data_IF_953544082050
#
_entry.id   IF_953544082050
#
_cell.length_a   1.000
_cell.length_b   1.000
_cell.length_c   1.000
_cell.angle_alpha   90.00
_cell.angle_beta   90.00
_cell.angle_gamma   90.00
#
_symmetry.space_group_name_H-M   'P 1'
#
loop_
_entity.id
_entity.type
_entity.pdbx_description
1 polymer ?
#
# COMPACT_ATOMS: atom_id res chain seq x y z
N UNK A 1 -15.92 7.15 14.79
CA UNK A 1 -14.93 6.28 15.53
C UNK A 1 -13.71 7.46 15.08
N UNK A 2 -13.71 8.58 15.58
CA UNK A 2 -11.89 9.34 15.19
C UNK A 2 -11.02 8.72 15.66
N UNK A 3 -9.37 8.81 15.04
CA UNK A 3 -8.85 7.89 14.80
C UNK A 3 -7.18 8.86 14.55
N UNK A 4 -6.40 8.44 15.09
CA UNK A 4 -5.17 9.03 15.10
C UNK A 4 -3.98 7.92 14.43
N UNK A 5 -3.23 8.33 13.21
CA UNK A 5 -2.20 7.57 12.83
C UNK A 5 -0.97 8.22 12.65
N UNK A 6 -0.01 8.11 13.68
CA UNK A 6 1.13 9.32 13.80
C UNK A 6 0.91 10.79 13.79
N UNK A 7 0.18 11.41 14.27
CA UNK A 7 -0.67 12.80 14.13
C UNK A 7 -0.95 12.87 12.90
N UNK A 8 -1.87 11.83 12.15
CA UNK A 8 -3.37 12.07 10.85
C UNK A 8 -4.10 11.48 11.30
N UNK A 9 -4.80 12.62 12.02
CA UNK A 9 -6.25 12.90 12.57
C UNK A 9 -6.99 12.83 11.55
N UNK A 10 -8.12 11.35 11.62
CA UNK A 10 -9.50 11.33 11.00
C UNK A 10 -10.46 11.22 11.73
N UNK A 11 -11.65 11.61 10.64
CA UNK A 11 -13.10 11.16 11.98
C UNK A 11 -13.41 9.63 11.45
N UNK A 12 -12.90 8.88 10.93
CA UNK A 12 -13.00 7.72 11.15
C UNK A 12 -11.85 6.64 10.57
N UNK A 13 -11.68 5.63 10.86
CA UNK A 13 -10.53 4.39 10.34
C UNK A 13 -10.91 4.07 9.19
N UNK A 14 -11.76 4.39 8.45
CA UNK A 14 -11.65 4.02 6.94
C UNK A 14 -11.00 4.55 5.83
N UNK A 15 -10.43 3.72 4.89
CA UNK A 15 -9.71 4.29 4.59
C UNK A 15 -9.33 3.01 2.71
N UNK A 16 -9.37 4.05 0.98
CA UNK A 16 -9.16 2.88 0.61
C UNK A 16 -8.10 2.39 0.78
N UNK A 17 -7.91 0.62 -0.03
CA UNK A 17 -6.63 0.27 -0.13
C UNK A 17 -5.93 0.83 -1.53
N UNK A 18 -4.49 1.15 -1.74
CA UNK A 18 -3.61 1.23 -3.06
C UNK A 18 -4.11 0.57 -3.86
N UNK A 19 -4.39 1.07 -5.24
CA UNK A 19 -4.89 0.54 -6.37
C UNK A 19 -5.98 -0.07 -6.40
N UNK A 20 -7.02 -0.01 -5.31
CA UNK A 20 -8.56 -0.38 -5.63
C UNK A 20 -9.27 0.79 -5.70
N UNK A 21 -8.32 2.41 -6.05
CA UNK A 21 -9.26 3.38 -6.07
C UNK A 21 -8.72 4.50 -7.27
N UNK A 22 -7.47 3.93 -7.87
CA UNK A 22 -7.09 4.96 -8.83
C UNK A 22 -7.05 6.05 -7.46
N UNK A 23 -7.21 7.08 -7.89
CA UNK A 23 -6.83 8.67 -7.69
C UNK A 23 -7.80 9.05 -6.69
N UNK A 24 -9.30 8.49 -6.77
CA UNK A 24 -10.77 8.47 -6.32
C UNK A 24 -11.67 9.17 -7.07
N UNK A 25 -11.40 9.57 -8.53
CA UNK A 25 -12.12 10.21 -8.98
C UNK A 25 -13.67 9.11 -9.42
N UNK A 26 -13.04 8.20 -9.75
CA UNK A 26 -14.47 7.25 -10.28
C UNK A 26 -15.30 7.00 -9.50
N UNK A 27 -14.50 6.95 -7.83
CA UNK A 27 -15.49 6.72 -6.98
C UNK A 27 -16.38 8.20 -6.76
N UNK A 28 -16.12 9.26 -6.47
CA UNK A 28 -16.66 10.40 -6.59
C UNK A 28 -18.20 10.69 -7.46
N UNK A 29 -18.37 9.62 -8.26
CA UNK A 29 -19.65 9.16 -9.02
C UNK A 29 -20.65 8.50 -7.42
N UNK A 30 -19.96 7.36 -6.96
CA UNK A 30 -20.90 7.21 -5.58
C UNK A 30 -21.22 7.65 -4.61
N UNK A 31 -19.59 8.63 -3.88
CA UNK A 31 -20.11 8.94 -2.44
C UNK A 31 -18.98 10.17 -2.52
N UNK A 32 -19.13 11.01 -1.23
CA UNK A 32 -18.38 12.01 -0.97
C UNK A 32 -16.79 11.80 -0.49
N UNK A 33 -16.15 11.82 -1.45
CA UNK A 33 -14.04 11.12 -0.86
C UNK A 33 -13.90 11.83 -0.17
N UNK A 34 -14.80 12.91 0.72
CA UNK A 34 -14.20 13.49 1.98
C UNK A 34 -14.42 12.90 3.24
N UNK A 35 -15.67 11.83 2.70
CA UNK A 35 -16.60 11.48 4.26
C UNK A 35 -15.63 10.17 5.11
N UNK A 36 -14.45 10.03 3.98
CA UNK A 36 -13.87 8.79 4.87
C UNK A 36 -12.70 9.20 5.22
N UNK A 37 -11.76 8.50 6.27
CA UNK A 37 -10.49 8.75 6.82
C UNK A 37 -9.42 9.01 6.12
N UNK A 38 -9.50 8.33 4.98
CA UNK A 38 -8.24 8.92 3.75
C UNK A 38 -8.26 7.95 2.69
N UNK A 39 -7.89 8.89 1.50
CA UNK A 39 -7.71 8.18 0.06
C UNK A 39 -6.34 7.64 -0.14
N UNK A 40 -6.02 6.69 -0.04
CA UNK A 40 -4.89 5.90 -0.63
C UNK A 40 -5.02 5.85 -2.03
N UNK A 41 -3.76 6.52 -2.69
CA UNK A 41 -3.86 6.48 -4.14
C UNK A 41 -2.91 5.29 -4.43
N UNK A 42 -3.38 4.97 -6.02
CA UNK A 42 -3.06 3.79 -6.56
C UNK A 42 -1.10 4.32 -6.11
N UNK A 43 -0.61 3.47 -6.18
CA UNK A 43 0.79 3.31 -5.99
C UNK A 43 1.56 4.42 -6.63
N UNK A 44 2.39 5.58 -6.50
CA UNK A 44 3.25 6.42 -8.41
C UNK A 44 4.34 5.96 -8.58
N UNK A 45 4.70 5.71 -9.38
CA UNK A 45 6.40 5.54 -10.05
C UNK A 45 6.70 6.57 -10.47
N UNK A 46 7.78 6.64 -10.44
CA UNK A 46 8.70 7.88 -11.23
C UNK A 46 8.12 8.44 -12.71
N UNK A 47 8.55 7.67 -13.18
CA UNK A 47 7.31 7.15 -14.97
C UNK A 47 6.41 7.00 -15.25
N UNK A 48 5.42 7.39 -16.26
CA UNK A 48 4.66 6.37 -16.76
C UNK A 48 5.12 4.85 -16.97
N UNK A 49 3.87 4.19 -16.65
CA UNK A 49 4.23 2.60 -16.94
C UNK A 49 2.75 2.51 -17.67
N UNK A 50 2.39 1.28 -18.56
CA UNK A 50 1.69 0.97 -19.18
C UNK A 50 1.21 -0.60 -18.49
N UNK A 51 1.49 -1.22 -17.81
CA UNK A 51 1.44 -2.22 -16.70
C UNK A 51 1.93 -3.39 -17.49
N UNK A 52 1.63 -4.84 -16.90
CA UNK A 52 1.89 -5.60 -17.22
C UNK A 52 0.93 -6.32 -18.59
N UNK A 53 0.95 -7.34 -19.64
CA UNK A 53 0.12 -7.73 -20.18
C UNK A 53 -0.86 -7.97 -19.98
N UNK A 54 -2.08 -8.59 -20.56
CA UNK A 54 -3.12 -8.99 -20.38
C UNK A 54 -3.33 -10.56 -20.63
N UNK A 55 -4.36 -11.06 -19.78
CA UNK A 55 -5.10 -11.06 -18.77
C UNK A 55 -4.59 -10.76 -17.14
N UNK A 56 -4.97 -9.80 -16.63
CA UNK A 56 -4.44 -9.07 -15.25
C UNK A 56 -4.79 -9.35 -14.22
N UNK A 57 -6.29 -9.84 -14.21
CA UNK A 57 -7.06 -10.54 -13.32
C UNK A 57 -7.63 -11.67 -13.74
N UNK A 58 -8.10 -12.67 -12.25
CA UNK A 58 -8.18 -13.90 -12.31
C UNK A 58 -9.21 -14.25 -11.23
N UNK A 59 -10.25 -14.57 -10.92
CA UNK A 59 -11.13 -14.71 -9.98
C UNK A 59 -10.91 -15.91 -9.08
N UNK A 60 -10.56 -16.38 -7.58
CA UNK A 60 -10.81 -17.21 -6.59
C UNK A 60 -11.48 -17.23 -5.90
N UNK A 61 -11.32 -18.57 -5.10
CA UNK A 61 -12.38 -18.66 -4.45
C UNK A 61 -12.66 -17.65 -2.75
N UNK A 62 -13.07 -17.15 -2.84
CA UNK A 62 -13.22 -15.46 -2.17
C UNK A 62 -12.25 -14.51 -2.28
N UNK A 63 -12.05 -14.63 -3.63
CA UNK A 63 -10.89 -13.24 -3.92
C UNK A 63 -10.71 -12.99 -5.01
N UNK A 64 -9.53 -12.74 -5.26
CA UNK A 64 -9.13 -12.60 -6.51
C UNK A 64 -7.30 -12.98 -6.81
N UNK A 65 -7.01 -12.80 -8.36
CA UNK A 65 -5.51 -12.34 -8.74
C UNK A 65 -5.44 -11.51 -8.97
N UNK A 66 -4.19 -10.30 -9.30
CA UNK A 66 -4.26 -9.27 -9.74
C UNK A 66 -2.49 -9.36 -10.40
N UNK A 67 -2.70 -8.43 -11.79
CA UNK A 67 -0.74 -8.90 -12.00
C UNK A 67 -0.92 -7.27 -12.96
N UNK A 68 -0.95 -6.31 -12.30
CA UNK A 68 -1.25 -4.88 -12.54
C UNK A 68 -0.09 -4.32 -13.36
N UNK A 69 1.06 -4.08 -12.44
CA UNK A 69 2.24 -4.08 -12.63
C UNK A 69 2.57 -2.28 -13.01
N UNK A 70 2.20 -1.77 -11.60
CA UNK A 70 2.23 -0.69 -11.38
C UNK A 70 1.64 0.50 -12.62
N UNK A 71 0.58 0.48 -13.18
CA UNK A 71 -0.11 0.94 -14.27
C UNK A 71 -0.34 2.23 -13.79
N UNK A 72 0.06 3.51 -14.46
CA UNK A 72 -0.26 4.72 -13.87
C UNK A 72 0.67 5.48 -15.04
N UNK A 73 0.16 7.16 -14.53
CA UNK A 73 0.77 8.29 -15.29
C UNK A 73 1.99 8.66 -14.93
N UNK A 74 2.73 8.29 -13.84
CA UNK A 74 3.67 8.61 -13.05
C UNK A 74 3.62 10.09 -12.47
N UNK A 75 4.89 10.22 -11.58
CA UNK A 75 4.51 11.13 -10.65
C UNK A 75 4.31 12.75 -11.52
N UNK A 76 4.80 13.43 -12.41
CA UNK A 76 4.50 14.06 -12.51
C UNK A 76 2.82 14.72 -13.32
N UNK A 77 2.50 13.87 -13.44
CA UNK A 77 0.92 14.13 -13.95
C UNK A 77 0.12 13.80 -12.69
N UNK A 78 0.89 13.09 -11.73
CA UNK A 78 -0.15 12.54 -10.68
C UNK A 78 0.02 14.61 -9.99
N UNK A 79 0.96 14.58 -9.75
CA UNK A 79 1.30 16.03 -9.49
C UNK A 79 0.38 17.27 -9.81
N UNK A 80 0.32 17.00 -10.98
CA UNK A 80 -0.82 18.51 -12.00
C UNK A 80 -2.10 17.93 -11.70
N UNK A 81 -2.37 16.57 -11.42
CA UNK A 81 -4.23 16.81 -11.78
C UNK A 81 -4.32 15.97 -10.76
N UNK A 82 -4.47 14.99 -10.48
CA UNK A 82 -4.74 14.21 -9.61
C UNK A 82 -5.07 14.71 -7.96
N UNK A 83 -3.42 15.07 -7.35
CA UNK A 83 -3.19 15.45 -5.89
C UNK A 83 -4.52 16.50 -5.65
N UNK A 84 -4.15 17.81 -6.97
CA UNK A 84 -4.74 18.53 -6.35
C UNK A 84 -6.43 18.52 -6.56
N UNK A 85 -6.61 17.84 -7.32
CA UNK A 85 -8.37 17.57 -7.41
C UNK A 85 -8.86 17.00 -5.91
N UNK A 86 -8.16 15.72 -5.15
CA UNK A 86 -8.21 15.12 -3.92
C UNK A 86 -8.04 16.84 -3.13
N UNK A 87 -7.14 17.39 -3.10
CA UNK A 87 -7.21 18.40 -2.09
C UNK A 87 -8.67 19.43 -2.49
N UNK A 88 -8.58 19.87 -3.19
CA UNK A 88 -10.01 20.94 -4.08
C UNK A 88 -10.96 20.33 -3.63
N UNK A 89 -11.45 18.54 -3.39
CA UNK A 89 -12.87 17.53 -2.91
C UNK A 89 -12.29 17.43 -1.13
N UNK A 90 -11.36 18.02 -0.78
CA UNK A 90 -11.12 18.26 1.20
C UNK A 90 -10.76 16.59 1.42
N UNK A 91 -10.67 16.20 0.81
CA UNK A 91 -9.96 14.58 0.56
C UNK A 91 -8.51 14.74 1.81
N UNK A 92 -8.58 13.56 2.28
CA UNK A 92 -7.08 13.28 3.63
C UNK A 92 -6.50 12.29 2.16
N UNK A 93 -5.38 13.03 1.41
CA UNK A 93 -4.47 12.12 0.34
C UNK A 93 -3.76 11.45 1.21
N UNK A 94 -3.37 10.32 0.92
CA UNK A 94 -2.80 9.51 1.64
C UNK A 94 -1.78 8.93 0.27
N UNK A 95 -0.56 9.25 -0.27
CA UNK A 95 -0.10 8.96 -1.59
C UNK A 95 0.97 7.84 -1.52
N UNK A 96 0.64 6.96 -2.04
CA UNK A 96 1.34 5.49 -1.95
C UNK A 96 2.15 5.97 -3.20
N UNK A 97 3.63 5.82 -2.64
CA UNK A 97 5.02 5.57 -3.50
C UNK A 97 5.43 3.93 -4.19
N UNK A 98 5.85 3.77 -4.87
CA UNK A 98 6.90 2.67 -5.37
C UNK A 98 7.86 2.74 -6.45
N UNK A 99 8.75 2.23 -5.89
CA UNK A 99 10.45 2.58 -6.45
C UNK A 99 10.63 0.61 -7.19
N UNK A 100 11.54 0.69 -8.13
CA UNK A 100 12.52 -0.47 -8.41
C UNK A 100 13.94 -0.39 -7.92
N UNK A 101 14.60 0.89 -7.10
CA UNK A 101 15.63 1.16 -6.53
C UNK A 101 15.79 2.31 -5.04
N UNK A 102 16.24 2.14 -4.58
CA UNK A 102 16.43 3.06 -3.42
C UNK A 102 16.07 4.67 -4.04
N UNK A 103 16.80 4.88 -4.69
CA UNK A 103 16.75 6.40 -6.03
C UNK A 103 15.46 6.64 -6.22
N UNK A 104 14.76 5.65 -6.79
CA UNK A 104 13.43 5.61 -7.03
C UNK A 104 12.36 6.43 -6.13
N UNK A 105 12.77 6.14 -4.80
CA UNK A 105 12.11 6.16 -3.54
C UNK A 105 12.30 7.60 -3.49
N UNK A 106 14.14 7.48 -3.19
CA UNK A 106 14.40 9.16 -2.92
C UNK A 106 13.74 10.24 -3.59
N UNK A 107 13.90 10.11 -5.07
CA UNK A 107 13.27 10.92 -5.67
C UNK A 107 11.91 11.25 -6.00
N UNK A 108 10.88 10.05 -5.51
CA UNK A 108 9.16 10.12 -5.67
C UNK A 108 9.15 11.16 -4.19
N UNK A 109 9.95 11.05 -3.07
CA UNK A 109 9.99 11.34 -1.93
C UNK A 109 10.31 12.55 -1.88
N UNK A 110 11.11 13.51 -2.87
CA UNK A 110 11.25 14.73 -3.24
C UNK A 110 10.26 15.28 -3.75
N UNK A 111 10.01 15.14 -4.91
CA UNK A 111 8.64 15.57 -5.67
C UNK A 111 7.51 15.80 -4.97
N UNK A 112 7.18 15.15 -3.79
CA UNK A 112 5.50 15.00 -2.97
C UNK A 112 6.08 15.57 -1.72
N UNK A 113 7.61 16.16 -1.67
CA UNK A 113 7.77 16.55 -0.80
C UNK A 113 7.07 18.11 -0.44
N UNK A 114 6.57 19.05 0.44
CA UNK A 114 5.68 20.11 0.26
C UNK A 114 4.39 20.31 -0.38
N UNK A 115 4.49 19.12 -1.33
CA UNK A 115 3.11 19.28 -1.92
C UNK A 115 1.71 19.97 -1.12
N UNK A 116 0.57 20.73 -1.78
CA UNK A 116 -0.51 20.89 -1.29
C UNK A 116 -1.58 19.71 -1.27
N UNK A 117 -2.54 19.20 -0.22
CA UNK A 117 -3.21 17.70 -0.12
C UNK A 117 -2.46 16.76 -0.14
N UNK A 118 -1.32 16.88 0.19
CA UNK A 118 -0.59 15.13 0.53
C UNK A 118 -0.25 15.18 2.29
N UNK A 119 -1.30 14.02 3.08
CA UNK A 119 -1.85 14.30 4.25
C UNK A 119 -0.78 12.89 4.92
N UNK A 120 -0.73 12.33 3.85
CA UNK A 120 0.48 10.91 4.62
C UNK A 120 1.21 10.34 3.64
N UNK A 121 1.84 9.66 3.75
CA UNK A 121 2.79 9.54 2.95
C UNK A 121 2.98 7.24 3.16
N UNK A 122 2.36 6.55 1.89
CA UNK A 122 2.73 5.39 1.97
C UNK A 122 3.98 4.85 1.03
N UNK A 123 4.79 3.99 2.05
CA UNK A 123 6.01 3.37 1.00
C UNK A 123 5.84 2.20 0.67
N UNK A 124 5.33 1.58 0.00
CA UNK A 124 5.09 0.01 -0.89
C UNK A 124 6.32 -0.21 -1.11
N UNK A 125 6.87 -0.87 -0.08
CA UNK A 125 8.40 -1.99 -0.38
C UNK A 125 7.81 -3.25 -1.18
N UNK A 126 7.01 -3.54 -1.42
CA UNK A 126 6.47 -4.96 -1.39
C UNK A 126 6.99 -5.45 -3.09
N UNK A 127 7.69 -4.25 -3.91
CA UNK A 127 7.68 -3.98 -5.30
C UNK A 127 9.35 -5.65 -5.53
N UNK A 128 9.68 -5.52 -6.24
CA UNK A 128 10.77 -6.51 -6.62
C UNK A 128 12.27 -5.32 -6.78
N UNK A 129 13.12 -5.51 -5.84
CA UNK A 129 14.42 -4.83 -6.42
C UNK A 129 14.73 -5.52 -7.54
N UNK A 130 15.17 -4.71 -8.81
CA UNK A 130 15.61 -4.81 -9.66
C UNK A 130 17.32 -4.74 -9.78
N UNK A 131 17.82 -4.09 -8.63
CA UNK A 131 19.46 -4.29 -8.49
C UNK A 131 20.20 -5.30 -7.61
N UNK A 132 19.02 -5.58 -7.03
CA UNK A 132 19.29 -7.35 -6.46
C UNK A 132 18.30 -8.31 -7.18
N UNK A 133 18.56 -8.50 -8.35
CA UNK A 133 17.93 -9.98 -8.98
C UNK A 133 17.25 -10.79 -8.09
N UNK A 134 16.26 -10.80 -7.51
CA UNK A 134 15.98 -11.90 -6.37
C UNK A 134 14.57 -11.44 -5.28
N UNK A 135 15.42 -10.55 -5.16
CA UNK A 135 15.00 -10.55 -3.73
C UNK A 135 14.04 -8.96 -3.46
N UNK A 136 12.90 -9.29 -3.32
CA UNK A 136 11.69 -8.56 -2.68
C UNK A 136 12.12 -7.36 -1.53
N UNK A 137 12.23 -6.10 -1.57
CA UNK A 137 12.58 -4.94 -0.66
C UNK A 137 12.10 -5.46 1.04
N UNK A 138 10.48 -5.81 0.64
CA UNK A 138 9.70 -6.00 2.05
C UNK A 138 10.58 -7.49 2.39
N UNK A 139 11.13 -8.46 1.74
CA UNK A 139 11.52 -9.70 2.30
C UNK A 139 12.67 -9.85 2.94
N UNK A 140 13.18 -8.57 2.98
CA UNK A 140 14.99 -8.78 3.80
C UNK A 140 15.01 -7.56 4.48
N UNK A 141 15.01 -7.35 6.02
CA UNK A 141 14.40 -6.05 7.25
C UNK A 141 15.55 -5.38 6.83
N UNK A 142 17.00 -5.29 6.27
CA UNK A 142 18.01 -4.24 6.20
C UNK A 142 17.77 -3.85 4.70
N UNK A 143 16.89 -4.52 3.59
CA UNK A 143 16.88 -3.57 2.39
C UNK A 143 15.27 -2.70 2.77
N UNK A 144 14.72 -3.33 3.33
CA UNK A 144 13.29 -2.76 3.76
C UNK A 144 13.75 -0.98 4.84
N UNK A 145 15.03 -1.37 5.89
CA UNK A 145 15.66 -0.06 6.40
C UNK A 145 15.52 1.26 5.63
N UNK A 146 16.65 0.52 4.31
CA UNK A 146 17.18 1.01 3.62
C UNK A 146 16.76 2.02 3.10
N UNK A 147 15.56 1.44 2.12
CA UNK A 147 14.24 2.47 1.59
C UNK A 147 13.89 3.61 2.38
N UNK A 148 13.39 2.79 3.90
CA UNK A 148 12.61 3.53 4.57
C UNK A 148 13.40 4.85 5.08
N UNK A 149 14.94 4.55 5.80
CA UNK A 149 15.46 5.95 5.76
C UNK A 149 15.93 6.85 4.99
N UNK A 150 15.99 6.58 3.52
CA UNK A 150 16.03 7.32 2.76
C UNK A 150 15.03 8.00 2.09
N UNK A 151 13.58 7.77 2.56
CA UNK A 151 12.31 7.96 1.81
C UNK A 151 12.52 9.02 3.50
N UNK A 152 12.76 8.68 4.57
CA UNK A 152 12.20 9.74 5.61
C UNK A 152 13.32 11.25 5.75
N UNK A 153 14.36 10.68 4.92
CA UNK A 153 15.91 11.92 4.57
C UNK A 153 14.91 12.98 3.68
N UNK A 154 14.20 12.82 2.90
CA UNK A 154 13.97 13.63 1.79
C UNK A 154 12.43 14.02 1.99
N UNK A 155 11.68 13.53 2.71
CA UNK A 155 10.11 13.54 3.07
C UNK A 155 10.02 14.87 4.02
N UNK A 156 9.14 15.48 4.12
CA UNK A 156 8.11 16.41 4.96
C UNK A 156 8.41 16.20 5.89
N UNK A 157 8.93 16.66 7.34
CA UNK A 157 9.19 16.06 8.64
C UNK A 157 8.03 15.99 9.07
N UNK A 158 6.89 17.10 9.32
CA UNK A 158 5.22 17.05 9.54
C UNK A 158 4.48 16.00 8.96
N UNK A 159 4.65 15.35 7.83
CA UNK A 159 4.17 14.44 6.55
C UNK A 159 4.47 12.91 7.64
N UNK A 160 3.36 12.12 8.02
CA UNK A 160 3.48 10.40 8.60
C UNK A 160 4.10 9.64 7.63
N UNK A 161 5.06 9.28 7.41
CA UNK A 161 5.54 7.74 6.56
C UNK A 161 4.87 6.84 7.38
N UNK A 162 4.36 6.12 6.21
CA UNK A 162 3.79 4.36 6.47
C UNK A 162 4.93 3.74 5.66
N UNK A 163 5.30 2.51 6.20
CA UNK A 163 5.98 1.40 5.40
C UNK A 163 4.75 0.46 5.04
N UNK A 164 4.35 -0.08 3.59
CA UNK A 164 3.52 -1.15 3.18
C UNK A 164 4.40 -2.07 3.56
N UNK A 165 3.61 -3.26 4.26
CA UNK A 165 4.32 -4.74 4.36
C UNK A 165 3.84 -5.65 3.65
N UNK A 166 5.08 -6.71 2.71
CA UNK A 166 4.53 -7.64 2.33
C UNK A 166 3.72 -8.81 3.20
N UNK A 167 3.21 -10.13 3.75
CA UNK A 167 2.90 -10.88 4.03
C UNK A 167 3.68 -12.34 3.70
N UNK A 168 4.40 -12.20 2.56
CA UNK A 168 5.15 -12.95 2.03
C UNK A 168 6.57 -13.48 2.73
N UNK A 169 6.82 -13.31 4.22
CA UNK A 169 7.93 -13.47 5.18
C UNK A 169 7.50 -13.94 6.25
N UNK A 170 8.73 -14.59 6.15
CA UNK A 170 8.65 -15.62 7.29
C UNK A 170 8.52 -15.30 8.91
N UNK A 171 9.01 -13.56 8.99
CA UNK A 171 8.94 -12.91 10.39
C UNK A 171 8.65 -11.60 9.56
N UNK A 172 7.19 -11.40 10.41
CA UNK A 172 6.55 -10.12 9.52
C UNK A 172 6.99 -8.79 11.09
N UNK A 173 7.48 -9.40 12.06
CA UNK A 173 7.91 -9.00 13.23
C UNK A 173 9.33 -7.71 12.58
N UNK A 174 10.35 -9.37 12.64
CA UNK A 174 11.16 -8.31 12.08
C UNK A 174 11.43 -7.17 11.33
N UNK A 175 10.38 -7.38 10.15
CA UNK A 175 10.70 -6.44 9.37
C UNK A 175 10.45 -4.66 9.72
N UNK A 176 8.55 -5.19 9.82
CA UNK A 176 8.09 -4.26 11.20
C UNK A 176 9.01 -3.68 12.06
N UNK A 177 9.80 -3.90 12.77
CA UNK A 177 10.59 -3.51 13.69
C UNK A 177 11.95 -2.34 13.38
N UNK A 178 12.30 -3.16 11.44
CA UNK A 178 13.30 -2.87 10.66
C UNK A 178 13.66 -1.26 10.33
N UNK A 179 11.71 -1.10 9.80
CA UNK A 179 11.35 -0.23 9.03
C UNK A 179 10.91 0.65 9.75
N UNK A 180 10.22 0.71 11.21
CA UNK A 180 10.00 1.37 12.61
C UNK A 180 11.27 2.15 12.64
N UNK A 181 12.59 1.10 13.27
CA UNK A 181 13.36 1.91 13.99
C UNK A 181 14.41 2.13 12.41
N UNK A 182 13.92 2.47 10.92
CA UNK A 182 14.40 3.56 9.93
C UNK A 182 13.86 4.72 9.88
N UNK A 183 12.96 4.93 10.25
CA UNK A 183 12.02 5.95 10.75
C UNK A 183 11.03 6.13 10.03
N UNK A 184 10.07 4.75 10.17
CA UNK A 184 8.47 5.28 9.60
C UNK A 184 7.75 5.43 11.12
N UNK A 185 6.91 6.05 10.39
CA UNK A 185 6.22 6.41 11.68
C UNK A 185 4.91 5.28 12.28
N UNK A 186 4.50 4.62 11.11
CA UNK A 186 3.78 3.60 11.39
C UNK A 186 3.58 2.52 10.31
N UNK A 187 3.29 1.25 9.63
CA UNK A 187 3.10 0.27 8.92
C UNK A 187 1.97 0.19 8.59
N UNK A 188 1.98 0.07 7.38
CA UNK A 188 0.43 -0.25 6.47
C UNK A 188 0.49 -1.99 6.36
N UNK A 189 -0.57 -2.80 6.50
CA UNK A 189 -0.48 -4.17 6.28
C UNK A 189 -1.89 -4.71 6.40
N UNK A 190 -1.96 -5.73 5.64
CA UNK A 190 -1.02 -6.29 4.47
C UNK A 190 -1.10 -6.18 2.95
N UNK A 191 -0.03 -6.19 2.34
CA UNK A 191 -0.06 -6.29 0.74
C UNK A 191 -0.94 -7.71 0.54
N UNK A 192 -1.21 -7.91 -0.82
CA UNK A 192 -1.21 -8.98 -1.67
C UNK A 192 -0.55 -10.20 -1.22
N UNK A 193 -0.84 -11.83 -1.17
CA UNK A 193 -0.27 -12.99 -0.86
C UNK A 193 0.07 -13.32 -2.50
N UNK A 194 1.46 -14.26 -2.63
CA UNK A 194 1.49 -14.65 -4.38
C UNK A 194 0.62 -16.25 -4.48
N UNK A 195 0.00 -15.91 -5.47
CA UNK A 195 -0.65 -17.18 -5.98
C UNK A 195 -0.92 -17.18 -7.42
N UNK A 196 -1.03 -18.58 -8.19
CA UNK A 196 -1.42 -18.93 -9.47
C UNK A 196 -2.31 -19.86 -9.45
N UNK A 197 -3.34 -19.34 -10.33
CA UNK A 197 -4.44 -20.12 -11.14
C UNK A 197 -4.55 -20.38 -12.57
N UNK A 198 -4.58 -21.87 -12.42
CA UNK A 198 -4.48 -22.69 -13.73
C UNK A 198 -5.57 -22.44 -13.92
N UNK A 199 -6.50 -22.34 -15.82
CA UNK A 199 -7.10 -22.53 -16.29
C UNK A 199 -7.52 -22.92 -16.89
N UNK A 200 -8.39 -24.34 -16.69
CA UNK A 200 -8.45 -25.81 -16.96
C UNK A 200 -8.88 -25.75 -18.31
N UNK A 201 -9.65 -24.42 -19.01
CA UNK A 201 -10.01 -25.29 -20.49
C UNK A 201 -9.00 -24.93 -21.00
N UNK A 202 -8.09 -23.92 -20.62
CA UNK A 202 -6.65 -23.45 -21.83
C UNK A 202 -5.31 -24.32 -21.25
N UNK A 203 -5.65 -24.70 -19.98
CA UNK A 203 -4.52 -25.87 -19.12
C UNK A 203 -3.04 -25.02 -19.22
N UNK A 204 -3.22 -23.43 -19.15
CA UNK A 204 -1.93 -22.45 -18.86
C UNK A 204 -2.59 -21.58 -17.53
N UNK A 205 -1.50 -21.08 -17.14
CA UNK A 205 -1.95 -19.97 -16.18
C UNK A 205 -2.75 -18.56 -16.71
N UNK A 206 -4.04 -18.85 -15.65
CA UNK A 206 -5.17 -17.57 -16.02
C UNK A 206 -4.68 -15.71 -16.27
N UNK A 207 -3.41 -15.73 -15.37
CA UNK A 207 -2.79 -14.73 -15.62
C UNK A 207 -1.79 -14.75 -16.64
N UNK A 208 -1.86 -13.80 -17.91
CA UNK A 208 -0.28 -13.63 -18.45
C UNK A 208 1.29 -13.23 -17.99
N UNK A 209 0.94 -12.70 -16.53
CA UNK A 209 1.87 -11.98 -15.57
C UNK A 209 2.26 -13.67 -14.60
N UNK A 210 1.76 -14.96 -15.58
CA UNK A 210 1.62 -16.23 -14.41
C UNK A 210 1.32 -16.34 -13.11
N UNK A 211 1.68 -15.86 -11.93
CA UNK A 211 1.07 -15.15 -10.72
C UNK A 211 0.47 -14.20 -10.69
N UNK A 212 -0.16 -13.62 -9.54
CA UNK A 212 -0.11 -12.77 -9.28
C UNK A 212 -0.68 -12.56 -7.97
N UNK A 213 -0.87 -10.69 -7.12
CA UNK A 213 -1.26 -10.67 -6.05
C UNK A 213 -2.84 -11.32 -5.61
N UNK A 214 -3.06 -12.57 -4.50
CA UNK A 214 -3.94 -12.31 -3.85
C UNK A 214 -4.70 -12.22 -2.91
N UNK A 215 -5.70 -11.20 -3.24
CA UNK A 215 -6.70 -10.45 -2.51
C UNK A 215 -7.89 -11.01 -1.93
N UNK A 216 -8.82 -10.36 -1.28
CA UNK A 216 -10.33 -10.28 -0.71
C UNK A 216 -10.73 -11.31 0.16
N UNK A 217 -11.53 -11.87 0.96
CA UNK A 217 -11.69 -12.24 2.11
C UNK A 217 -10.58 -13.78 2.06
N UNK A 218 -10.61 -13.91 1.27
CA UNK A 218 -9.61 -15.44 1.78
C UNK A 218 -8.25 -15.39 2.08
N UNK A 219 -7.92 -14.31 2.28
CA UNK A 219 -6.40 -13.14 2.79
C UNK A 219 -6.96 -12.76 4.48
N UNK A 220 -8.00 -12.53 4.70
CA UNK A 220 -8.20 -11.89 6.08
C UNK A 220 -7.74 -13.21 7.20
N UNK A 221 -7.31 -13.99 7.10
CA UNK A 221 -7.20 -14.15 8.95
C UNK A 221 -5.76 -14.12 9.01
N UNK A 222 -5.08 -13.77 7.45
CA UNK A 222 -3.71 -13.80 7.38
C UNK A 222 -3.35 -12.68 7.79
N UNK A 223 -3.79 -11.30 7.59
CA UNK A 223 -3.87 -10.19 7.43
C UNK A 223 -3.93 -9.85 9.02
N UNK A 224 -5.64 -10.45 9.81
CA UNK A 224 -4.99 -10.19 11.69
C UNK A 224 -4.33 -10.52 11.68
N UNK A 225 -3.66 -11.93 11.41
CA UNK A 225 -2.71 -12.54 12.40
C UNK A 225 -1.08 -11.80 12.20
N UNK A 226 -1.23 -11.53 11.11
CA UNK A 226 0.23 -9.90 10.90
C UNK A 226 -0.13 -9.08 11.51
N UNK A 227 -0.88 -8.37 11.97
CA UNK A 227 -1.76 -6.91 12.91
C UNK A 227 -1.37 -7.73 13.58
N UNK A 228 -1.66 -8.69 14.50
CA UNK A 228 -1.91 -9.18 16.27
C UNK A 228 -0.39 -9.50 16.25
N UNK A 229 0.21 -9.75 15.42
CA UNK A 229 1.86 -10.50 15.78
C UNK A 229 2.73 -9.06 15.90
N UNK A 230 2.56 -7.98 15.11
CA UNK A 230 3.43 -6.52 15.15
C UNK A 230 2.46 -5.75 16.03
N UNK A 231 1.52 -5.83 16.47
CA UNK A 231 0.71 -4.97 18.05
C UNK A 231 1.10 -5.58 19.17
N UNK A 232 1.66 -6.94 18.95
CA UNK A 232 1.89 -7.50 20.39
C UNK A 232 3.67 -7.74 20.48
N UNK A 233 4.13 -7.05 19.15
CA UNK A 233 5.88 -6.86 19.52
C UNK A 233 5.52 -5.39 19.71
N UNK A 234 5.10 -4.95 19.16
CA UNK A 234 5.33 -3.36 18.60
C UNK A 234 3.81 -2.32 19.25
N UNK A 235 3.24 -2.34 20.57
CA UNK A 235 2.29 -1.77 21.16
C UNK A 235 1.82 -0.33 20.70
N UNK A 236 3.04 0.35 20.77
CA UNK A 236 2.90 1.67 20.16
C UNK A 236 3.30 2.23 18.97
N UNK A 237 3.21 1.30 18.14
CA UNK A 237 3.23 1.65 16.18
C UNK A 237 2.28 1.24 15.77
N UNK A 238 1.22 2.57 15.28
CA UNK A 238 0.29 2.54 14.57
C UNK A 238 0.45 2.05 13.19
N UNK A 239 -0.98 0.99 13.46
CA UNK A 239 -1.29 -0.35 12.39
C UNK A 239 -2.20 0.34 11.54
N UNK A 240 -1.82 0.34 9.85
CA UNK A 240 -3.24 0.81 9.28
C UNK A 240 -3.61 -0.95 8.87
N UNK A 241 -4.20 -1.51 8.85
CA UNK A 241 -5.12 -2.77 8.67
C UNK A 241 -5.91 -3.07 7.85
N UNK A 242 -5.40 -4.18 6.58
CA UNK A 242 -6.46 -4.36 5.66
C UNK A 242 -6.06 -5.37 5.26
N UNK A 243 -6.90 -6.07 4.19
CA UNK A 243 -6.91 -7.56 3.78
C UNK A 243 -8.50 -8.38 4.14
N UNK A 244 -8.63 -8.37 2.66
CA UNK A 244 -10.18 -9.32 2.83
C UNK A 244 -11.37 -8.46 3.53
N UNK A 245 -11.38 -7.28 4.32
CA UNK A 245 -12.17 -6.61 4.62
C UNK A 245 -13.66 -6.23 3.68
N UNK A 246 -14.75 -6.31 4.15
CA UNK A 246 -16.11 -6.23 3.31
C UNK A 246 -17.13 -5.62 4.28
N UNK A 247 -17.38 -6.36 5.52
CA UNK A 247 -18.12 -5.39 6.54
C UNK A 247 -17.18 -4.72 7.87
N UNK A 248 -18.82 -3.89 8.34
CA UNK A 248 -18.14 -3.49 9.33
C UNK A 248 -17.19 -4.46 10.76
N UNK A 249 -17.81 -5.56 10.76
CA UNK A 249 -17.33 -6.94 11.53
C UNK A 249 -16.11 -7.25 11.32
N UNK A 250 -15.61 -7.70 9.88
CA UNK A 250 -14.67 -7.50 9.37
C UNK A 250 -13.53 -6.24 9.81
N UNK A 251 -13.80 -5.58 9.71
CA UNK A 251 -12.90 -4.13 9.90
C UNK A 251 -12.83 -4.29 11.60
N UNK A 252 -13.71 -4.71 12.51
CA UNK A 252 -13.39 -5.15 14.04
C UNK A 252 -12.98 -5.80 14.29
N UNK A 253 -12.75 -7.16 13.36
CA UNK A 253 -11.09 -7.97 13.64
C UNK A 253 -9.41 -6.94 13.75
N UNK A 254 -9.82 -6.10 12.49
CA UNK A 254 -8.54 -5.64 12.70
C UNK A 254 -8.13 -4.66 14.01
N UNK A 255 -9.24 -4.26 14.40
CA UNK A 255 -9.12 -2.98 15.95
C UNK A 255 -9.01 -3.80 16.83
N UNK A 256 -9.96 -4.92 17.10
CA UNK A 256 -9.53 -6.26 18.40
C UNK A 256 -7.96 -6.74 18.15
N UNK A 257 -7.18 -6.89 16.86
CA UNK A 257 -5.99 -7.21 16.62
C UNK A 257 -5.06 -6.37 17.00
N UNK A 258 -5.22 -5.26 17.10
CA UNK A 258 -4.24 -3.51 17.19
C UNK A 258 -4.27 -2.65 15.98
#
# INVERSE_FOLDING_TARGET
MSTNLAGFHTSNPVFTASGCAAAGQELAAFFDVSAIGGMVTKSVTLQPRSGRPTPRMAETPSGMLNSIGLQGPGIDAFLEHDLPWLAARGARAVVSIAGSSVEDYVALARKVRGQPGLAMLEVNISCPNVADRGTVFACDPRAAARVIRAVREQAHPGVPIFAKLSPDVTDIVAVASAVVAAGADGVSMINTLLGLVIDTDTLRPALAGITGGLSGPAIRPVAVRCVWQVHQAMPEVPILGMGGIRTGLDALEFVLAG
#
